data_IF_413116384363
#
_entry.id   IF_413116384363
#
_cell.length_a   1.000
_cell.length_b   1.000
_cell.length_c   1.000
_cell.angle_alpha   90.00
_cell.angle_beta   90.00
_cell.angle_gamma   90.00
#
_symmetry.space_group_name_H-M   'P 1'
#
loop_
_entity.id
_entity.type
_entity.pdbx_description
1 polymer ?
#
# COMPACT_ATOMS: atom_id res chain seq x y z
N UNK A 1 16.47 14.81 -9.30
CA UNK A 1 15.23 15.26 -9.47
C UNK A 1 14.88 14.02 -9.40
N UNK A 2 13.56 13.67 -8.96
CA UNK A 2 13.17 11.81 -8.45
C UNK A 2 12.41 11.56 -10.70
N UNK A 3 12.89 10.49 -10.64
CA UNK A 3 12.08 10.34 -11.84
C UNK A 3 10.89 9.26 -11.89
N UNK A 4 11.65 8.27 -10.80
CA UNK A 4 10.39 7.57 -10.66
C UNK A 4 9.83 7.40 -9.32
N UNK A 5 8.92 7.81 -8.55
CA UNK A 5 8.00 7.91 -7.33
C UNK A 5 7.89 6.40 -6.76
N UNK A 6 8.11 6.10 -5.92
CA UNK A 6 8.30 4.56 -5.14
C UNK A 6 6.83 4.09 -4.62
N UNK A 7 6.46 3.39 -4.68
CA UNK A 7 4.75 2.86 -4.43
C UNK A 7 4.60 1.62 -3.90
N UNK A 8 4.49 1.36 -2.63
CA UNK A 8 3.89 0.06 -2.01
C UNK A 8 2.22 -0.01 -1.92
N UNK A 9 1.95 -0.99 -2.81
CA UNK A 9 0.58 -1.37 -2.52
C UNK A 9 0.73 -2.63 -1.53
N UNK A 10 -0.44 -2.69 -0.67
CA UNK A 10 -0.67 -4.15 0.23
C UNK A 10 -2.26 -4.21 0.00
N UNK A 11 -2.15 -5.51 -0.67
CA UNK A 11 -3.90 -5.78 -0.62
C UNK A 11 -3.40 -7.07 -0.98
N UNK A 12 -4.61 -7.87 0.21
CA UNK A 12 -4.53 -9.28 0.24
C UNK A 12 -4.97 -10.40 -1.10
N UNK A 13 -5.86 -9.39 -2.31
CA UNK A 13 -5.95 -10.37 -3.58
C UNK A 13 -4.86 -9.81 -4.68
N UNK A 14 -4.96 -11.43 -4.66
CA UNK A 14 -3.18 -11.07 -5.69
C UNK A 14 -3.50 -10.65 -7.28
N UNK A 15 -4.68 -10.49 -7.85
CA UNK A 15 -4.95 -10.27 -8.97
C UNK A 15 -5.06 -8.78 -8.40
N UNK A 16 -6.00 -8.21 -8.12
CA UNK A 16 -5.81 -6.62 -7.85
C UNK A 16 -4.08 -5.90 -7.51
N UNK A 17 -3.48 -7.07 -7.00
CA UNK A 17 -1.79 -6.56 -6.95
C UNK A 17 -1.33 -6.42 -8.11
N UNK A 18 -1.74 -7.60 -8.86
CA UNK A 18 -0.88 -7.48 -10.51
C UNK A 18 -1.51 -6.48 -11.22
N UNK A 19 -2.63 -6.03 -11.21
CA UNK A 19 -3.23 -5.14 -12.11
C UNK A 19 -2.85 -3.88 -11.68
N UNK A 20 -2.94 -3.55 -10.16
CA UNK A 20 -2.19 -2.36 -10.02
C UNK A 20 -1.27 -2.16 -10.12
N UNK A 21 -0.13 -2.90 -10.00
CA UNK A 21 1.19 -2.82 -9.89
C UNK A 21 1.58 -2.35 -11.66
N UNK A 22 0.80 -3.53 -12.74
CA UNK A 22 0.98 -2.86 -13.90
C UNK A 22 0.64 -1.60 -14.34
N UNK A 23 -0.76 -1.23 -13.99
CA UNK A 23 -1.04 0.05 -14.34
C UNK A 23 -0.22 1.06 -13.60
N UNK A 24 0.25 1.28 -12.49
CA UNK A 24 1.14 1.91 -12.38
C UNK A 24 2.67 1.93 -13.10
N UNK A 25 3.19 1.14 -12.83
CA UNK A 25 4.31 0.54 -13.70
C UNK A 25 4.36 1.60 -15.23
N UNK A 26 2.87 1.54 -15.75
CA UNK A 26 2.83 1.63 -17.16
C UNK A 26 3.27 3.64 -16.59
N UNK A 27 2.44 3.65 -16.10
CA UNK A 27 2.27 5.16 -15.81
C UNK A 27 4.16 6.12 -15.31
N UNK A 28 4.60 4.72 -15.23
CA UNK A 28 6.38 5.15 -14.68
C UNK A 28 7.01 4.91 -13.24
N UNK A 29 5.92 4.58 -12.59
CA UNK A 29 6.21 4.71 -11.21
C UNK A 29 6.95 3.03 -10.68
N UNK A 30 7.94 2.94 -9.53
CA UNK A 30 8.30 1.63 -9.07
C UNK A 30 7.24 1.55 -8.14
N UNK A 31 6.77 -0.11 -8.73
CA UNK A 31 5.78 -0.44 -7.64
C UNK A 31 6.86 -1.86 -6.88
N UNK A 32 6.22 -1.63 -5.60
CA UNK A 32 6.52 -3.34 -4.67
C UNK A 32 5.16 -4.28 -4.46
N UNK A 33 4.56 -4.83 -4.25
CA UNK A 33 3.58 -5.65 -3.87
C UNK A 33 3.82 -5.95 -2.50
N UNK A 34 2.58 -5.93 -1.69
CA UNK A 34 2.72 -7.40 -0.44
C UNK A 34 1.18 -7.80 -0.27
N UNK A 35 1.28 -9.23 -0.22
CA UNK A 35 -0.40 -9.90 -0.09
C UNK A 35 -0.53 -9.39 1.44
N UNK A 36 0.11 -8.66 2.31
CA UNK A 36 -0.65 -8.79 3.68
C UNK A 36 0.31 -7.28 4.66
N UNK A 37 -0.27 -6.99 5.49
CA UNK A 37 0.42 -5.66 6.48
C UNK A 37 1.43 -6.31 6.74
N UNK A 38 1.41 -7.84 7.12
CA UNK A 38 2.57 -7.94 8.30
C UNK A 38 4.26 -8.09 6.93
N UNK A 39 3.63 -8.87 5.94
CA UNK A 39 5.02 -8.89 5.37
C UNK A 39 5.73 -7.58 4.68
N UNK A 40 4.53 -6.75 4.50
CA UNK A 40 5.15 -5.07 3.92
C UNK A 40 5.63 -4.40 5.08
N UNK A 41 5.22 -4.82 6.44
CA UNK A 41 6.31 -4.25 7.54
C UNK A 41 7.27 -5.07 7.45
N UNK A 42 7.97 -5.93 6.86
CA UNK A 42 8.82 -6.58 6.78
C UNK A 42 9.94 -5.48 5.80
N UNK A 43 9.86 -4.61 5.24
CA UNK A 43 9.78 -3.91 4.10
C UNK A 43 10.48 -2.81 4.24
N UNK A 44 11.46 -1.95 3.88
CA UNK A 44 11.83 -0.31 4.41
C UNK A 44 10.53 0.62 4.11
N UNK A 45 9.70 0.95 4.85
CA UNK A 45 8.42 1.76 4.63
C UNK A 45 9.00 3.34 4.37
N UNK A 46 10.22 3.74 5.12
CA UNK A 46 10.22 4.90 4.58
C UNK A 46 10.67 5.35 3.41
N UNK A 47 11.12 4.46 2.60
CA UNK A 47 11.87 4.26 1.56
C UNK A 47 10.70 4.63 0.28
N UNK A 48 9.42 4.40 0.28
CA UNK A 48 8.54 4.65 -0.43
C UNK A 48 7.60 6.41 -0.57
N UNK A 49 7.54 6.42 -1.12
CA UNK A 49 6.94 7.49 -1.44
C UNK A 49 5.31 7.89 -1.60
N UNK A 50 4.64 6.90 -1.48
CA UNK A 50 3.20 6.56 -1.52
C UNK A 50 2.79 5.13 -1.10
N UNK A 51 2.29 4.99 0.05
CA UNK A 51 1.24 4.01 0.20
C UNK A 51 -0.05 3.35 -0.55
N UNK A 52 -0.13 2.44 -1.07
CA UNK A 52 -1.88 2.21 -0.89
C UNK A 52 -2.40 1.20 -0.40
N UNK A 53 -3.30 1.02 0.52
CA UNK A 53 -3.18 0.02 1.44
C UNK A 53 -4.74 -0.38 1.68
N UNK A 54 -4.93 -1.52 1.26
CA UNK A 54 -6.44 -2.43 1.33
C UNK A 54 -7.04 -2.11 2.76
N UNK A 55 -7.95 -1.47 2.91
CA UNK A 55 -8.97 -1.35 4.85
C UNK A 55 -9.05 -3.04 5.08
N UNK A 56 -9.18 -4.09 4.39
CA UNK A 56 -9.71 -5.23 4.87
C UNK A 56 -8.79 -6.32 4.57
N UNK A 57 -7.82 -6.82 5.06
CA UNK A 57 -7.49 -8.28 4.95
C UNK A 57 -7.12 -8.99 6.13
N UNK A 58 -7.14 -10.21 5.97
CA UNK A 58 -7.27 -11.05 6.74
C UNK A 58 -5.60 -10.76 7.65
N UNK A 59 -6.26 -11.13 9.03
CA UNK A 59 -4.72 -10.70 9.88
C UNK A 59 -4.77 -8.85 10.28
N UNK A 60 -3.66 -8.42 10.26
CA UNK A 60 -3.86 -6.70 10.36
C UNK A 60 -4.63 -6.15 9.46
N UNK A 61 -5.42 -5.25 9.66
CA UNK A 61 -6.06 -4.18 8.72
C UNK A 61 -5.28 -3.37 8.45
N UNK A 62 -5.68 -2.54 6.83
CA UNK A 62 -4.85 -1.33 6.82
C UNK A 62 -4.74 -0.27 7.85
N UNK A 63 -6.01 -0.47 8.74
CA UNK A 63 -6.30 1.11 9.29
C UNK A 63 -5.16 0.83 10.39
N UNK A 64 -4.90 -0.49 11.01
CA UNK A 64 -4.36 -0.75 12.56
C UNK A 64 -2.60 -0.74 11.72
N UNK A 65 -2.27 -0.99 10.82
CA UNK A 65 -0.85 -0.67 9.63
C UNK A 65 -0.60 0.45 9.84
N UNK A 66 -1.82 1.20 9.63
CA UNK A 66 -1.77 2.63 9.30
C UNK A 66 -0.94 4.15 10.60
N UNK A 67 -2.09 3.32 11.31
CA UNK A 67 -1.70 3.83 12.98
C UNK A 67 -0.29 3.23 13.65
N UNK A 68 -0.02 2.08 13.01
CA UNK A 68 1.72 1.42 13.45
C UNK A 68 2.53 2.86 12.70
N UNK A 69 2.14 3.01 11.53
CA UNK A 69 3.55 3.66 10.84
C UNK A 69 3.37 5.15 11.39
N UNK A 70 2.18 5.75 11.43
CA UNK A 70 1.99 7.27 11.74
C UNK A 70 2.40 7.22 13.46
N UNK A 71 2.47 6.45 14.32
CA UNK A 71 3.15 6.47 15.35
C UNK A 71 4.51 6.09 15.45
N UNK A 72 5.25 5.58 14.42
CA UNK A 72 6.75 5.40 13.96
C UNK A 72 7.20 6.62 13.38
N UNK A 73 7.82 7.95 14.17
CA UNK A 73 8.82 8.97 13.31
C UNK A 73 9.34 8.25 11.84
N UNK A 74 10.13 7.38 11.91
CA UNK A 74 10.72 7.25 10.38
C UNK A 74 9.91 6.99 9.76
N UNK A 75 8.95 6.38 10.03
CA UNK A 75 7.69 6.08 8.55
C UNK A 75 6.43 6.80 8.54
N UNK A 76 6.17 8.01 9.78
CA UNK A 76 5.08 8.73 9.66
C UNK A 76 4.60 9.74 8.62
N UNK A 77 5.31 9.77 8.55
CA UNK A 77 5.45 11.50 6.82
C UNK A 77 5.15 11.06 5.43
N UNK A 78 5.31 8.91 5.48
CA UNK A 78 4.95 8.75 4.08
C UNK A 78 3.42 8.66 3.85
N UNK A 79 3.16 9.18 3.38
CA UNK A 79 1.63 9.79 2.72
C UNK A 79 1.21 8.20 2.42
N UNK A 80 -0.27 8.10 3.01
CA UNK A 80 -0.81 6.32 2.70
C UNK A 80 -2.56 7.02 2.18
N UNK A 81 -2.64 5.99 1.11
CA UNK A 81 -4.12 6.28 0.10
C UNK A 81 -4.74 4.81 0.53
N UNK A 82 -6.24 4.36 1.29
CA UNK A 82 -6.70 3.57 1.49
C UNK A 82 -7.67 3.41 0.25
N UNK A 83 -7.49 1.67 0.32
CA UNK A 83 -8.17 1.34 -1.18
C UNK A 83 -9.71 0.84 -0.63
N UNK A 84 -10.30 1.28 -1.20
CA UNK A 84 -11.87 0.67 -0.77
C UNK A 84 -11.93 -0.14 -1.38
N UNK A 85 -12.52 -1.21 -0.63
CA UNK A 85 -12.77 -2.59 -1.20
C UNK A 85 -13.55 -2.81 -1.82
N UNK A 86 -14.88 -2.15 -1.69
CA UNK A 86 -15.81 -2.01 -2.89
C UNK A 86 -16.82 -1.68 -2.75
N UNK A 87 -17.28 -1.81 -2.84
CA UNK A 87 -18.28 -1.52 -2.63
C UNK A 87 -19.28 -1.35 -2.45
N UNK A 88 -19.57 -1.41 -2.74
CA UNK A 88 -20.99 -1.76 -2.63
C UNK A 88 -21.38 -1.73 -2.53
N UNK A 89 -21.95 -1.39 -2.85
CA UNK A 89 -23.23 -1.13 -3.71
C UNK A 89 -23.57 -0.98 -3.20
N UNK A 90 -24.16 -1.01 -3.17
CA UNK A 90 -24.30 -0.72 -2.92
C UNK A 90 -25.28 -0.58 -3.31
N UNK A 91 -25.62 -0.42 -2.95
CA UNK A 91 -26.12 -0.86 -3.18
C UNK A 91 -26.82 -0.48 -3.22
#
# INVERSE_FOLDING_TARGET
>A
MKQNARILVVDDEQDLLEILKFNLETEGYEVVTAPSAEDALQLDIASFDLLLLDVMMGGMSGFAMARQLKDNPATAQVPIIFLTARDTEND
#
